data_IF_550744132699
#
_entry.id   IF_550744132699
#
_cell.length_a   1.000
_cell.length_b   1.000
_cell.length_c   1.000
_cell.angle_alpha   90.00
_cell.angle_beta   90.00
_cell.angle_gamma   90.00
#
_symmetry.space_group_name_H-M   'P 1'
#
loop_
_entity.id
_entity.type
_entity.pdbx_description
1 polymer ?
#
# COMPACT_ATOMS: atom_id res chain seq x y z
N UNK A 1 -7.26 -7.40 1.76
CA UNK A 1 -7.03 -5.90 0.67
C UNK A 1 -6.68 -6.54 -0.77
N UNK A 2 -6.57 -5.64 -1.53
CA UNK A 2 -6.02 -5.80 -2.89
C UNK A 2 -4.59 -5.84 -2.81
N UNK A 3 -3.67 -6.45 -3.50
CA UNK A 3 -2.49 -6.34 -3.92
C UNK A 3 -1.94 -6.71 -5.28
N UNK A 4 -1.86 -5.82 -5.96
CA UNK A 4 -1.11 -6.12 -7.58
C UNK A 4 -2.58 -6.24 -8.08
N UNK A 5 -4.01 -6.52 -7.36
CA UNK A 5 -5.21 -6.69 -8.22
C UNK A 5 -5.94 -7.89 -7.80
N UNK A 6 -5.14 -8.43 -6.81
CA UNK A 6 -5.13 -9.77 -6.12
C UNK A 6 -6.25 -9.62 -5.02
N UNK A 7 -7.16 -10.37 -4.39
CA UNK A 7 -7.13 -10.30 -3.49
C UNK A 7 -6.46 -11.10 -2.31
N UNK A 8 -5.66 -10.84 -1.13
CA UNK A 8 -4.98 -11.31 -0.25
C UNK A 8 -5.60 -11.09 1.05
N UNK A 9 -5.11 -11.71 2.27
CA UNK A 9 -5.21 -11.89 3.31
C UNK A 9 -3.82 -11.39 4.12
N UNK A 10 -4.11 -10.25 4.23
CA UNK A 10 -2.83 -9.62 5.07
C UNK A 10 -3.02 -9.36 6.47
N UNK A 11 -2.61 -9.97 7.19
CA UNK A 11 -2.70 -10.44 9.17
C UNK A 11 -2.95 -8.70 9.28
N UNK A 12 -3.79 -8.69 10.72
CA UNK A 12 -4.13 -7.08 11.18
C UNK A 12 -2.61 -6.77 11.63
N UNK A 13 -1.64 -7.19 12.05
CA UNK A 13 -0.38 -6.98 13.24
C UNK A 13 0.41 -6.10 11.66
N UNK A 14 0.18 -6.74 10.23
CA UNK A 14 1.13 -6.22 9.37
C UNK A 14 0.54 -4.95 8.60
N UNK A 15 -1.24 -4.79 9.19
CA UNK A 15 -1.52 -4.13 8.23
C UNK A 15 -1.65 -2.62 9.65
N UNK A 16 -1.26 -3.05 10.86
CA UNK A 16 -1.00 -1.95 11.72
C UNK A 16 0.36 -1.73 11.87
N UNK A 17 1.41 -2.15 11.98
CA UNK A 17 2.74 -1.89 10.94
C UNK A 17 3.13 -0.84 9.98
N UNK A 18 2.34 -1.60 8.95
CA UNK A 18 2.24 -0.40 7.48
C UNK A 18 1.88 0.60 8.29
N UNK A 19 0.23 1.39 8.79
CA UNK A 19 -0.01 2.02 9.19
C UNK A 19 0.56 3.25 10.09
N UNK A 20 1.73 2.41 11.00
CA UNK A 20 2.64 2.76 11.66
C UNK A 20 3.39 3.94 10.50
N UNK A 21 4.11 2.89 10.13
CA UNK A 21 5.11 3.69 9.25
C UNK A 21 4.64 4.86 8.28
N UNK A 22 3.31 5.18 8.25
CA UNK A 22 3.04 6.65 7.94
C UNK A 22 2.49 7.52 8.61
N UNK A 23 2.36 7.06 9.96
CA UNK A 23 1.73 7.54 10.79
C UNK A 23 0.46 8.00 10.17
N UNK A 24 -0.36 7.25 10.34
CA UNK A 24 -1.96 7.45 10.35
C UNK A 24 -2.72 7.00 11.58
N UNK A 25 -3.82 7.38 11.51
CA UNK A 25 -4.21 7.32 12.70
C UNK A 25 -5.31 5.76 12.76
N UNK A 26 -5.92 4.84 13.95
CA UNK A 26 -6.12 3.68 13.54
C UNK A 26 -7.56 3.42 12.99
N UNK A 27 -8.26 4.80 12.42
CA UNK A 27 -9.65 4.49 11.59
C UNK A 27 -8.77 4.13 10.01
N UNK A 28 -7.64 4.45 9.90
CA UNK A 28 -7.23 3.52 8.34
C UNK A 28 -7.23 2.51 8.66
N UNK A 29 -8.21 1.82 6.92
CA UNK A 29 -8.02 0.58 7.05
C UNK A 29 -7.07 0.42 5.71
N UNK A 30 -6.15 -0.48 5.54
CA UNK A 30 -5.19 -1.06 4.10
C UNK A 30 -6.35 -1.47 2.99
N UNK A 31 -6.54 -0.64 2.34
CA UNK A 31 -7.51 -1.58 1.13
C UNK A 31 -6.63 -1.56 0.10
N UNK A 32 -5.79 -0.90 -0.36
CA UNK A 32 -5.15 -1.96 -1.42
C UNK A 32 -3.83 -1.39 -2.05
N UNK A 33 -2.50 -2.15 -1.84
CA UNK A 33 -1.32 -2.19 -2.39
C UNK A 33 -0.40 -2.54 -3.74
N UNK A 34 0.51 -2.13 -3.70
CA UNK A 34 0.85 -2.74 -5.24
C UNK A 34 2.53 -2.85 -5.12
N UNK A 35 3.50 -3.74 -5.84
CA UNK A 35 4.93 -3.82 -5.79
C UNK A 35 5.36 -2.73 -7.19
N UNK A 36 4.37 -1.91 -7.75
CA UNK A 36 5.19 -1.15 -8.55
C UNK A 36 4.80 0.56 -8.64
N UNK A 37 5.59 1.60 -8.49
CA UNK A 37 4.92 2.73 -8.87
C UNK A 37 4.98 2.60 -10.05
N UNK A 38 3.80 3.94 -10.61
CA UNK A 38 3.39 4.16 -11.86
C UNK A 38 3.84 5.62 -11.43
N UNK A 39 4.83 6.04 -12.40
CA UNK A 39 4.86 7.66 -12.59
C UNK A 39 4.30 7.89 -13.86
N UNK A 40 3.78 9.55 -14.08
CA UNK A 40 3.39 9.80 -15.09
C UNK A 40 4.51 10.87 -15.26
N UNK A 41 4.77 10.34 -16.55
CA UNK A 41 6.00 11.54 -16.58
C UNK A 41 5.76 12.81 -17.44
N UNK A 42 4.48 12.95 -18.20
CA UNK A 42 3.46 13.48 -18.87
C UNK A 42 3.87 13.03 -20.37
N UNK A 43 4.91 12.46 -21.07
CA UNK A 43 5.12 11.66 -22.33
C UNK A 43 4.59 10.21 -22.24
N UNK A 44 3.76 9.97 -20.90
CA UNK A 44 3.35 8.33 -20.47
C UNK A 44 3.95 7.75 -19.26
N UNK A 45 3.46 6.82 -18.79
CA UNK A 45 2.91 5.98 -17.36
C UNK A 45 4.16 5.57 -17.86
N UNK A 46 5.56 5.41 -17.03
CA UNK A 46 6.17 4.36 -16.80
C UNK A 46 6.40 3.52 -15.78
N UNK A 47 6.24 2.01 -15.14
CA UNK A 47 5.92 1.53 -14.86
C UNK A 47 7.76 1.01 -13.57
N UNK A 48 7.61 1.29 -12.08
CA UNK A 48 9.33 1.18 -11.74
C UNK A 48 8.99 0.50 -10.55
N UNK A 49 9.17 -1.14 -10.61
CA UNK A 49 9.62 -2.05 -9.74
C UNK A 49 9.93 -1.13 -8.38
N UNK A 50 9.44 -1.93 -7.54
CA UNK A 50 10.17 -1.50 -5.65
C UNK A 50 11.09 -2.57 -5.52
N UNK A 51 11.69 -2.40 -4.73
CA UNK A 51 12.53 -3.05 -4.44
C UNK A 51 11.64 -4.55 -3.52
N UNK A 52 12.18 -5.69 -3.26
CA UNK A 52 11.38 -6.22 -2.85
C UNK A 52 10.95 -5.76 -0.84
N UNK A 53 9.98 -6.71 -0.98
CA UNK A 53 9.57 -5.78 0.62
C UNK A 53 8.71 -4.31 0.71
N UNK A 54 8.48 -3.64 -0.23
CA UNK A 54 8.49 -2.76 -0.37
C UNK A 54 7.15 -2.32 -1.47
N UNK A 55 6.13 -1.81 -0.86
CA UNK A 55 5.05 -1.83 -1.31
C UNK A 55 4.04 -0.04 -1.49
N UNK A 56 3.56 0.11 -2.49
CA UNK A 56 3.26 1.01 -2.32
C UNK A 56 1.73 0.92 -2.00
N UNK A 57 1.23 1.41 -0.91
CA UNK A 57 -0.57 1.14 -0.25
C UNK A 57 -1.26 2.34 -0.13
N UNK A 58 -2.17 1.90 -0.33
CA UNK A 58 -3.81 3.03 -0.35
C UNK A 58 -4.18 2.30 0.97
N UNK A 59 -4.28 3.62 2.18
CA UNK A 59 -5.00 3.42 3.21
C UNK A 59 -6.51 4.12 3.21
N UNK A 60 -7.64 3.60 3.91
CA UNK A 60 -9.00 4.46 3.41
C UNK A 60 -9.45 4.21 4.92
N UNK A 61 -10.30 5.58 5.26
CA UNK A 61 -10.83 5.33 6.28
C UNK A 61 -12.38 5.67 6.06
N UNK A 62 -13.27 5.68 7.58
CA UNK A 62 -15.02 5.42 7.22
C UNK A 62 -15.45 6.30 6.72
N UNK A 63 -14.65 7.47 6.61
CA UNK A 63 -15.25 8.70 6.14
C UNK A 63 -14.53 8.67 4.15
N UNK A 64 -14.16 7.82 3.46
CA UNK A 64 -13.83 7.62 2.38
C UNK A 64 -12.44 8.56 2.13
N UNK A 65 -11.67 9.01 3.31
CA UNK A 65 -10.43 9.66 3.39
C UNK A 65 -9.15 8.62 2.69
N UNK A 66 -8.93 8.82 1.64
CA UNK A 66 -7.24 8.36 1.41
C UNK A 66 -6.22 8.69 1.72
N UNK A 67 -4.91 8.16 2.10
CA UNK A 67 -3.70 8.36 2.14
C UNK A 67 -2.53 7.12 1.36
N UNK A 68 -1.99 7.67 0.94
CA UNK A 68 -0.92 7.10 0.07
C UNK A 68 0.00 7.12 0.65
N UNK A 69 0.93 6.16 0.91
CA UNK A 69 2.79 6.30 0.86
C UNK A 69 3.31 4.57 0.43
N UNK A 70 4.65 4.67 0.77
CA UNK A 70 5.53 3.56 0.51
C UNK A 70 5.62 2.62 1.89
N UNK A 71 5.71 1.76 2.35
CA UNK A 71 5.92 0.93 3.68
C UNK A 71 6.48 -0.18 3.11
N UNK A 72 7.01 -0.69 4.05
CA UNK A 72 7.86 -2.06 3.85
C UNK A 72 6.79 -2.98 4.33
N UNK A 73 6.48 -4.00 3.54
CA UNK A 73 5.82 -5.28 4.54
C UNK A 73 6.69 -6.67 4.30
N UNK A 74 6.93 -7.13 4.94
CA UNK A 74 7.75 -8.67 5.30
C UNK A 74 7.35 -9.56 4.19
N UNK A 75 7.66 -10.24 3.68
CA UNK A 75 7.60 -11.04 2.60
C UNK A 75 5.88 -11.95 3.64
N UNK A 76 4.80 -11.48 2.37
CA UNK A 76 3.43 -12.14 2.06
C UNK A 76 4.17 -13.74 1.14
N UNK A 77 4.21 -14.72 2.02
CA UNK A 77 4.23 -16.00 1.85
C UNK A 77 2.94 -16.52 0.87
#
# INVERSE_FOLDING_TARGET
>A
MLIDGQLIAVPEARQRKAREQLDLPSDFALVEATRVLQHDTGNGVVQIPLPPGLFVVAFENLTGQRRYGVVMMEEVQ
#
